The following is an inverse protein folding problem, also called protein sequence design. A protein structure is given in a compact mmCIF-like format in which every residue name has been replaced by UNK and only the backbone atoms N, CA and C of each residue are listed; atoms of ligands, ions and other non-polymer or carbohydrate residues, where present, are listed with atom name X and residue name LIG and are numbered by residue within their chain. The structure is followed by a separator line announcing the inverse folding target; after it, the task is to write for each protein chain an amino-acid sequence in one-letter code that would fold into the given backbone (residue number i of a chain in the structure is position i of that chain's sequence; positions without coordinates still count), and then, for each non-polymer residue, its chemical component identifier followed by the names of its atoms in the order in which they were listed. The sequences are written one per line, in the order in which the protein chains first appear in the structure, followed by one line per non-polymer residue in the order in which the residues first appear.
data_IF_153399092249
#
_entry.id   IF_153399092249
#
_cell.length_a   1.000
_cell.length_b   1.000
_cell.length_c   1.000
_cell.angle_alpha   90.00
_cell.angle_beta   90.00
_cell.angle_gamma   90.00
#
_symmetry.space_group_name_H-M   'P 1'
#
loop_
_entity.id
_entity.type
_entity.pdbx_description
1 polymer ?
#
# COMPACT_ATOMS: atom_id res chain seq x y z
N UNK A 1 6.62 -1.26 -8.38
CA UNK A 1 6.44 -2.59 -8.26
C UNK A 1 4.95 -3.15 -8.10
N UNK A 2 5.07 -3.74 -9.37
CA UNK A 2 3.48 -4.46 -9.16
C UNK A 2 3.15 -5.37 -8.93
N UNK A 3 3.00 -6.35 -7.84
CA UNK A 3 2.62 -7.29 -7.80
C UNK A 3 1.27 -7.72 -7.44
N UNK A 4 0.62 -8.93 -7.70
CA UNK A 4 -0.67 -9.14 -7.38
C UNK A 4 -0.91 -9.52 -5.95
N UNK A 5 -0.17 -10.47 -5.71
CA UNK A 5 0.14 -10.40 -4.40
C UNK A 5 1.50 -9.93 -3.54
N UNK A 6 1.14 -9.27 -2.15
CA UNK A 6 2.63 -9.01 -1.82
C UNK A 6 3.73 -10.07 -1.19
N UNK A 7 3.04 -11.85 -1.21
CA UNK A 7 3.86 -12.65 -1.01
C UNK A 7 4.45 -12.63 -2.17
N UNK A 8 4.64 -11.68 -3.18
CA UNK A 8 5.38 -12.48 -4.51
C UNK A 8 6.84 -10.96 -4.46
N UNK A 9 6.73 -10.08 -4.08
CA UNK A 9 7.49 -9.28 -3.66
C UNK A 9 8.65 -9.86 -3.01
N UNK A 10 10.24 -9.86 -3.84
CA UNK A 10 11.51 -10.26 -3.12
C UNK A 10 11.65 -9.62 -2.30
N UNK A 11 12.21 -10.06 -1.11
CA UNK A 11 13.47 -9.66 0.32
C UNK A 11 14.16 -8.77 -0.76
N UNK A 12 14.57 -7.80 0.10
CA UNK A 12 15.65 -6.58 -0.43
C UNK A 12 14.86 -5.78 -1.40
N UNK A 13 13.87 -5.35 -1.52
CA UNK A 13 12.78 -4.33 -2.32
C UNK A 13 13.15 -3.00 -1.55
N UNK A 14 14.29 -2.68 -1.08
CA UNK A 14 14.68 -1.35 -1.01
C UNK A 14 14.64 -0.70 -2.03
N UNK A 15 13.79 1.09 -1.34
CA UNK A 15 13.69 1.65 -2.45
C UNK A 15 12.42 1.58 -3.32
N UNK A 16 11.96 0.34 -3.38
CA UNK A 16 10.90 0.02 -4.14
C UNK A 16 9.61 0.82 -3.60
N UNK A 17 8.98 1.36 -4.59
CA UNK A 17 7.25 2.01 -4.37
C UNK A 17 6.32 0.35 -4.84
N UNK A 18 5.90 -0.16 -3.84
CA UNK A 18 5.07 -1.39 -4.39
C UNK A 18 3.80 -1.38 -4.11
N UNK A 19 3.03 -1.69 -4.84
CA UNK A 19 1.87 -1.27 -5.31
C UNK A 19 1.04 -2.74 -5.63
N UNK A 20 0.40 -3.49 -4.74
CA UNK A 20 0.04 -5.05 -5.06
C UNK A 20 -1.63 -5.09 -4.17
N UNK A 21 -2.45 -6.15 -4.70
CA UNK A 21 -3.96 -6.28 -4.98
C UNK A 21 -3.81 -7.02 -3.26
N UNK A 22 -2.78 -7.22 -2.63
CA UNK A 22 -3.16 -8.00 -1.32
C UNK A 22 -4.03 -6.99 -0.34
N UNK A 23 -4.67 -7.67 0.63
CA UNK A 23 -5.53 -6.74 1.81
C UNK A 23 -4.33 -6.21 2.44
N UNK A 24 -4.93 -5.21 3.13
CA UNK A 24 -3.78 -4.80 4.57
C UNK A 24 -3.95 -4.59 5.48
N UNK A 25 -4.47 -6.17 5.75
CA UNK A 25 -3.96 -7.04 7.24
C UNK A 25 -2.81 -7.77 7.47
N UNK A 26 -2.97 -8.11 8.69
CA UNK A 26 -1.75 -8.29 9.36
C UNK A 26 -0.79 -9.43 8.60
N UNK A 27 -0.87 -10.20 8.09
CA UNK A 27 -0.46 -11.04 7.16
C UNK A 27 -0.10 -10.29 6.13
N UNK A 28 -0.59 -9.48 5.34
CA UNK A 28 0.39 -8.60 4.01
C UNK A 28 1.48 -7.65 5.15
N UNK A 29 1.13 -7.45 5.83
CA UNK A 29 2.42 -6.21 6.16
C UNK A 29 3.70 -7.22 6.76
N UNK A 30 3.47 -8.98 7.63
CA UNK A 30 4.63 -9.70 7.54
C UNK A 30 5.41 -9.76 6.27
N UNK A 31 4.71 -9.98 4.97
CA UNK A 31 5.20 -10.10 4.20
C UNK A 31 5.92 -8.85 3.05
N UNK A 32 5.03 -7.33 4.00
CA UNK A 32 5.66 -6.35 3.58
C UNK A 32 6.50 -5.78 4.50
N UNK A 33 7.25 -6.24 5.32
CA UNK A 33 7.63 -5.93 5.89
C UNK A 33 9.20 -6.81 5.65
N UNK A 34 9.04 -7.89 5.22
CA UNK A 34 10.64 -8.82 4.69
C UNK A 34 10.72 -8.03 3.27
N UNK A 35 9.82 -7.81 2.11
CA UNK A 35 10.50 -6.53 1.30
C UNK A 35 11.22 -5.72 1.70
N UNK A 36 10.71 -4.85 2.25
CA UNK A 36 11.37 -3.94 2.93
C UNK A 36 11.65 -2.69 1.81
N UNK A 37 10.28 -2.71 1.14
CA UNK A 37 10.17 -1.20 -0.16
C UNK A 37 9.62 -0.25 0.56
N UNK A 38 10.23 1.02 0.40
CA UNK A 38 10.23 2.33 0.84
C UNK A 38 8.52 2.68 1.10
N UNK A 39 7.99 2.49 0.12
CA UNK A 39 6.10 2.57 0.43
C UNK A 39 5.62 1.37 -0.17
N UNK A 40 3.97 1.22 0.39
CA UNK A 40 3.67 0.22 -0.06
C UNK A 40 1.94 0.25 0.13
N UNK A 41 1.38 -0.28 -1.18
CA UNK A 41 -0.21 0.10 -1.54
C UNK A 41 -0.92 -1.15 -1.65
N UNK A 42 -1.80 -1.40 -0.74
CA UNK A 42 -2.72 -2.49 -0.39
C UNK A 42 -4.14 -2.03 -0.78
N UNK A 43 -5.27 -3.16 -0.61
CA UNK A 43 -6.87 -2.72 -0.43
C UNK A 43 -7.24 -3.46 0.52
N UNK A 44 -7.77 -2.48 0.63
CA UNK A 44 -8.50 -2.03 2.59
C UNK A 44 -9.51 -3.24 2.57
N UNK A 45 -10.07 -4.05 1.35
CA UNK A 45 -10.81 -5.05 1.70
C UNK A 45 -12.30 -4.78 2.42
N UNK A 46 -12.39 -3.77 2.19
CA UNK A 46 -13.87 -3.42 3.28
C UNK A 46 -13.21 -2.89 4.77
N UNK A 47 -12.23 -2.77 4.75
CA UNK A 47 -11.69 -2.92 6.44
C UNK A 47 -12.07 -3.72 7.22
N UNK A 48 -13.11 -4.07 7.47
CA UNK A 48 -14.07 -5.38 8.04
C UNK A 48 -13.67 -5.44 9.52
N UNK A 49 -14.10 -6.09 10.50
CA UNK A 49 -14.22 -6.25 12.33
C UNK A 49 -12.54 -5.98 12.35
N UNK A 50 -12.78 -5.16 13.15
CA UNK A 50 -11.82 -4.59 13.92
C UNK A 50 -10.41 -4.16 13.27
N UNK A 51 -10.92 -3.75 12.38
CA UNK A 51 -9.56 -2.49 11.22
C UNK A 51 -9.15 -3.70 10.62
N UNK A 52 -9.34 -5.13 10.53
CA UNK A 52 -8.44 -6.28 10.00
C UNK A 52 -7.92 -6.11 8.28
N UNK A 53 -8.13 -5.52 7.57
CA UNK A 53 -8.14 -5.09 6.43
C UNK A 53 -7.03 -3.99 6.12
N UNK A 54 -6.90 -3.03 6.96
CA UNK A 54 -6.13 -1.48 7.45
C UNK A 54 -4.44 -1.66 8.33
N UNK A 55 -4.57 -3.37 8.79
CA UNK A 55 -3.92 -3.53 10.43
C UNK A 55 -2.84 -3.16 10.09
N UNK A 56 -2.37 -3.39 8.80
CA UNK A 56 -0.45 -3.34 8.31
C UNK A 56 0.11 -1.68 8.01
N UNK A 57 -0.90 -1.02 8.54
CA UNK A 57 -0.39 0.34 8.28
C UNK A 57 0.09 0.65 9.42
N UNK A 58 -0.27 0.41 10.56
CA UNK A 58 0.86 0.91 11.71
C UNK A 58 1.19 -0.13 12.25
N UNK A 59 1.85 -1.78 11.73
CA UNK A 59 3.03 -2.42 11.86
C UNK A 59 4.18 -1.69 10.74
N UNK A 60 3.59 -0.96 9.54
CA UNK A 60 4.65 -0.64 9.00
C UNK A 60 5.44 1.05 8.81
N UNK A 61 4.32 1.43 9.76
CA UNK A 61 4.61 2.64 10.48
C UNK A 61 5.50 2.69 11.39
N UNK A 62 5.43 1.75 12.14
CA UNK A 62 6.92 1.74 13.13
C UNK A 62 7.61 0.90 12.76
N UNK A 63 7.49 0.61 11.50
CA UNK A 63 9.08 0.18 10.70
C UNK A 63 9.20 1.38 9.98
N UNK A 64 9.43 2.40 10.28
CA UNK A 64 9.33 3.56 8.98
C UNK A 64 9.17 2.88 7.30
N UNK A 65 8.31 2.54 7.06
CA UNK A 65 7.74 2.26 5.54
C UNK A 65 6.26 2.95 5.82
N UNK A 66 6.32 3.93 4.58
CA UNK A 66 4.90 4.69 4.66
C UNK A 66 3.89 3.67 3.43
N UNK A 67 2.69 3.48 4.23
CA UNK A 67 1.88 2.62 3.80
C UNK A 67 0.40 3.29 3.11
N UNK A 68 -0.41 3.10 2.66
CA UNK A 68 -1.56 3.16 1.84
C UNK A 68 -2.75 2.26 1.64
N UNK A 69 -3.50 2.41 1.61
CA UNK A 69 -5.04 0.92 1.28
C UNK A 69 -5.84 1.78 0.22
N UNK A 70 -5.98 1.56 -0.50
CA UNK A 70 -7.47 1.77 -1.83
C UNK A 70 -9.10 1.43 -1.49
N UNK A 71 -9.48 1.85 -1.66
CA UNK A 71 -10.78 1.60 -1.21
C UNK A 71 -11.32 0.77 -1.82
N UNK A 72 -11.65 -1.06 -1.69
CA UNK A 72 -12.40 -2.12 -1.72
C UNK A 72 -13.06 -2.01 -3.09
N UNK A 73 -13.94 -0.42 -3.03
CA UNK A 73 -14.99 -0.32 -4.44
C UNK A 73 -14.25 0.59 -5.39
N UNK A 74 -13.14 0.63 -5.51
CA UNK A 74 -12.38 1.39 -6.64
C UNK A 74 -11.24 0.40 -7.36
N UNK A 75 -10.60 -1.05 -6.30
CA UNK A 75 -9.85 -1.58 -7.06
C UNK A 75 -10.44 -2.91 -6.94
N UNK A 76 -10.11 -3.79 -7.95
CA UNK A 76 -9.87 -5.54 -7.50
C UNK A 76 -8.73 -5.85 -6.76
N UNK A 77 -9.41 -6.67 -5.51
CA UNK A 77 -8.51 -7.30 -4.82
C UNK A 77 -7.82 -8.32 -5.27
N UNK A 78 -6.55 -8.59 -5.24
CA UNK A 78 -5.71 -9.55 -5.81
C UNK A 78 -5.40 -9.16 -7.11
N UNK A 79 -5.53 -7.61 -7.46
CA UNK A 79 -4.94 -7.49 -9.10
C UNK A 79 -4.22 -6.00 -8.80
N UNK A 80 -2.79 -6.22 -8.82
CA UNK A 80 -2.33 -4.44 -8.68
C UNK A 80 -2.29 -3.66 -9.54
N UNK A 81 -2.30 -4.28 -10.94
CA UNK A 81 -2.78 -3.04 -11.93
C UNK A 81 -4.00 -2.47 -11.46
N UNK A 82 -5.18 -3.35 -10.96
CA UNK A 82 -6.63 -2.68 -11.02
C UNK A 82 -6.35 -1.52 -8.92
N UNK A 83 -5.51 -1.55 -8.74
CA UNK A 83 -5.22 -1.18 -7.72
C UNK A 83 -4.31 0.01 -8.16
N UNK A 84 -3.55 0.15 -9.31
CA UNK A 84 -2.88 1.24 -9.52
C UNK A 84 -3.53 2.28 -10.64
N UNK A 85 -5.02 1.27 -11.43
CA UNK A 85 -5.03 2.10 -12.31
C UNK A 85 -6.33 2.85 -12.00
N UNK A 86 -7.28 2.37 -11.26
CA UNK A 86 -8.41 2.68 -10.37
C UNK A 86 -8.78 2.84 -8.89
N UNK A 87 -7.35 2.72 -8.47
CA UNK A 87 -7.75 2.42 -6.76
C UNK A 87 -7.67 3.85 -6.63
N UNK A 88 -8.67 4.03 -5.55
CA UNK A 88 -8.88 5.71 -4.38
C UNK A 88 -7.96 5.17 -3.18
N UNK A 89 -7.62 6.42 -2.66
CA UNK A 89 -6.89 6.38 -1.52
C UNK A 89 -7.79 6.14 -0.37
N UNK A 90 -7.57 5.06 0.37
CA UNK A 90 -8.98 5.25 1.81
C UNK A 90 -8.44 5.34 2.72
N UNK A 91 -7.19 4.54 3.39
CA UNK A 91 -6.27 5.01 4.36
C UNK A 91 -4.78 5.04 4.37
N UNK A 92 -4.35 5.61 5.28
CA UNK A 92 -2.99 6.05 5.21
C UNK A 92 -2.15 5.96 6.70
N UNK A 93 -0.94 5.68 6.62
CA UNK A 93 0.05 5.69 7.77
C UNK A 93 0.62 7.07 7.70
N UNK A 94 1.14 7.62 9.17
CA UNK A 94 1.56 8.96 9.26
C UNK A 94 2.37 8.95 8.42
N UNK A 95 3.29 8.30 7.65
CA UNK A 95 4.99 8.40 7.14
C UNK A 95 3.75 8.45 5.65
N UNK A 96 2.94 8.06 5.44
CA UNK A 96 2.27 8.07 3.86
C UNK A 96 1.92 9.39 3.91
N UNK A 97 1.16 9.69 4.55
CA UNK A 97 0.76 11.56 4.68
C UNK A 97 1.56 12.44 4.49
N UNK A 98 3.06 11.75 5.17
CA UNK A 98 4.13 12.75 5.11
C UNK A 98 4.66 13.16 4.06
N UNK A 99 4.34 12.29 2.87
CA UNK A 99 5.03 11.66 1.82
C UNK A 99 3.70 12.43 0.76
N UNK A 100 2.88 13.32 0.90
CA UNK A 100 2.09 13.84 0.06
C UNK A 100 0.93 13.00 0.07
N UNK A 101 0.41 12.19 0.64
CA UNK A 101 -1.13 10.65 0.04
C UNK A 101 -2.13 12.02 1.16
N UNK A 102 -3.11 11.57 0.59
CA UNK A 102 -4.18 11.84 1.42
C UNK A 102 -5.67 11.27 0.71
N UNK A 103 -6.63 11.24 1.56
CA UNK A 103 -7.25 9.98 1.64
C UNK A 103 -8.81 10.87 0.20
N UNK A 104 -8.45 9.95 -0.45
CA UNK A 104 -9.52 10.38 -1.74
C UNK A 104 -8.41 10.80 -3.09
N UNK A 105 -7.51 10.78 -3.26
CA UNK A 105 -6.57 11.10 -4.12
C UNK A 105 -5.99 9.70 -5.08
N UNK A 106 -5.78 9.48 -6.28
CA UNK A 106 -5.67 7.97 -6.57
C UNK A 106 -4.53 7.45 -6.40
N UNK A 107 -4.16 6.16 -6.47
CA UNK A 107 -2.58 5.19 -6.11
C UNK A 107 -1.87 5.68 -7.14
N UNK A 108 -2.17 6.23 -8.46
CA UNK A 108 -1.24 7.00 -9.39
C UNK A 108 -0.83 7.68 -9.07
N UNK A 109 -1.85 9.25 -8.38
CA UNK A 109 -1.10 10.17 -8.03
C UNK A 109 -0.46 10.46 -7.44
N UNK A 110 -1.00 9.47 -5.95
CA UNK A 110 0.55 9.06 -5.12
C UNK A 110 1.37 8.55 -5.55
N UNK A 111 2.36 7.54 -6.75
CA UNK A 111 2.91 7.25 -6.70
C UNK A 111 3.56 7.81 -7.49
N UNK A 112 3.29 8.71 -8.24
CA UNK A 112 3.91 9.77 -9.42
C UNK A 112 4.62 11.03 -8.43
N UNK A 113 3.92 11.26 -7.56
CA UNK A 113 4.54 12.01 -6.28
C UNK A 113 5.97 11.32 -5.60
N UNK A 114 5.98 10.07 -5.22
CA UNK A 114 6.75 9.14 -4.53
C UNK A 114 8.04 9.20 -5.39
N UNK A 115 7.93 9.24 -7.15
CA UNK A 115 9.16 8.55 -8.00
C UNK A 115 9.18 10.21 -8.08
N UNK A 116 8.73 11.71 -8.19
CA UNK A 116 9.38 12.64 -8.21
C UNK A 116 9.99 12.96 -7.10
N UNK A 117 9.61 12.56 -5.85
CA UNK A 117 10.33 13.04 -4.47
C UNK A 117 12.04 12.16 -4.73
N UNK A 118 12.04 11.30 -5.52
CA UNK A 118 13.27 10.13 -5.76
C UNK A 118 14.33 10.35 -6.66
N UNK A 119 13.83 11.28 -7.61
CA UNK A 119 14.34 12.23 -8.95
C UNK A 119 14.61 13.46 -8.32
#
# INVERSE_FOLDING_TARGET
MLVDSITEAPAGSKGAVIICGSHGGVSSGRYALLAGGDAVVFNDAGVGKDNAGIAALAMLQDAGIAAATVAHTSACIGNARSTLEGGQISQLNGLASAMGGHIGMTCRAWMNQLLRREG
#
